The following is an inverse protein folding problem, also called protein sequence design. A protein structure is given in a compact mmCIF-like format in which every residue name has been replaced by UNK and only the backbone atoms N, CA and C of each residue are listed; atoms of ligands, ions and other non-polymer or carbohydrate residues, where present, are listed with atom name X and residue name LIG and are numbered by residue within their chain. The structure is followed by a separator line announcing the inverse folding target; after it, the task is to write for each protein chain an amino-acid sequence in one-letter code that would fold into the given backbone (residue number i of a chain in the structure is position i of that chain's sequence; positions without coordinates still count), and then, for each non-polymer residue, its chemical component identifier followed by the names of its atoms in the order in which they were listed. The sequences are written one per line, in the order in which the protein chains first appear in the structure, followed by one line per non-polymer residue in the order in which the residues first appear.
data_IF_758586959398
#
_entry.id   IF_758586959398
#
_cell.length_a   1.000
_cell.length_b   1.000
_cell.length_c   1.000
_cell.angle_alpha   90.00
_cell.angle_beta   90.00
_cell.angle_gamma   90.00
#
_symmetry.space_group_name_H-M   'P 1'
#
loop_
_entity.id
_entity.type
_entity.pdbx_description
1 polymer ?
#
# COMPACT_ATOMS: atom_id res chain seq x y z
N UNK A 1 -21.12 -9.24 -16.45
CA UNK A 1 -20.02 -7.92 -16.26
C UNK A 1 -19.90 -7.67 -15.40
N UNK A 2 -19.01 -8.14 -13.88
CA UNK A 2 -18.46 -8.11 -12.80
C UNK A 2 -17.40 -9.28 -12.46
N UNK A 3 -16.56 -9.02 -13.43
CA UNK A 3 -15.21 -9.74 -12.80
C UNK A 3 -13.96 -9.22 -11.90
N UNK A 4 -13.95 -8.01 -11.69
CA UNK A 4 -13.36 -6.81 -11.20
C UNK A 4 -13.73 -6.73 -9.77
N UNK A 5 -13.44 -7.78 -8.75
CA UNK A 5 -12.95 -7.98 -7.30
C UNK A 5 -11.96 -8.50 -7.20
N UNK A 6 -10.75 -8.57 -6.40
CA UNK A 6 -9.90 -9.16 -5.69
C UNK A 6 -9.00 -10.43 -6.15
N UNK A 7 -8.10 -10.14 -7.78
CA UNK A 7 -7.04 -10.12 -7.44
C UNK A 7 -6.18 -9.81 -6.70
N UNK A 8 -6.25 -10.34 -5.45
CA UNK A 8 -4.79 -9.67 -4.09
C UNK A 8 -3.62 -10.18 -4.64
N UNK A 9 -3.41 -9.17 -5.54
CA UNK A 9 -1.96 -8.92 -5.57
C UNK A 9 -1.35 -8.79 -4.22
N UNK A 10 -0.43 -9.21 -3.62
CA UNK A 10 0.49 -8.87 -2.03
C UNK A 10 0.99 -7.74 -2.26
N UNK A 11 0.78 -6.12 -3.02
CA UNK A 11 1.96 -4.92 -3.27
C UNK A 11 1.75 -4.21 -2.16
N UNK A 12 2.92 -3.37 -2.25
CA UNK A 12 2.97 -2.14 -1.42
C UNK A 12 1.64 -1.48 -1.29
N UNK A 13 0.47 -1.00 -2.13
CA UNK A 13 -0.65 -0.72 -1.75
C UNK A 13 -1.19 -1.08 -1.08
N UNK A 14 -1.31 -2.81 -0.35
CA UNK A 14 -1.89 -3.18 0.35
C UNK A 14 -1.05 -3.59 1.90
N UNK A 15 0.17 -3.27 1.60
CA UNK A 15 0.66 -3.06 3.23
C UNK A 15 0.75 -1.86 3.59
N UNK A 16 0.41 -0.72 2.80
CA UNK A 16 0.55 0.44 3.19
C UNK A 16 -1.04 0.70 4.03
N UNK A 17 -2.11 -0.06 3.53
CA UNK A 17 -3.69 -0.18 3.19
C UNK A 17 -3.47 -0.77 4.57
N UNK A 18 -3.09 -2.00 5.30
CA UNK A 18 -2.91 -2.95 6.35
C UNK A 18 -2.19 -1.96 7.62
N UNK A 19 -1.35 -1.26 7.16
CA UNK A 19 -0.56 -0.36 8.24
C UNK A 19 -1.42 0.43 8.88
N UNK A 20 -1.65 1.65 7.73
CA UNK A 20 -2.66 2.41 7.79
C UNK A 20 -4.00 2.36 8.82
N UNK A 21 -4.67 1.18 8.36
CA UNK A 21 -5.62 0.28 9.10
C UNK A 21 -5.30 0.30 10.67
N UNK A 22 -4.57 -0.63 10.63
CA UNK A 22 -3.80 -1.09 12.14
C UNK A 22 -3.27 0.23 13.31
N UNK A 23 -3.02 1.29 12.18
CA UNK A 23 -2.37 2.72 12.60
C UNK A 23 -3.78 3.91 13.42
N UNK A 24 -4.85 2.82 12.67
CA UNK A 24 -5.82 4.18 12.96
C UNK A 24 -5.81 5.49 11.76
N UNK A 25 -5.55 5.32 10.39
CA UNK A 25 -5.37 6.25 9.36
C UNK A 25 -6.16 6.02 9.04
N UNK A 26 -6.96 7.20 8.92
CA UNK A 26 -7.93 7.35 7.48
C UNK A 26 -7.07 7.23 6.10
N UNK A 27 -7.60 7.42 5.01
CA UNK A 27 -7.25 7.83 3.14
C UNK A 27 -6.65 9.17 3.52
N UNK A 28 -7.43 10.10 3.89
CA UNK A 28 -7.37 11.56 4.18
C UNK A 28 -6.41 11.89 5.16
N UNK A 29 -5.82 11.33 5.76
CA UNK A 29 -4.51 11.53 7.16
C UNK A 29 -3.30 10.48 6.53
N UNK A 30 -3.60 9.47 5.24
CA UNK A 30 -2.45 8.69 4.84
C UNK A 30 -2.10 10.05 3.56
N UNK A 31 -3.08 10.57 3.15
CA UNK A 31 -2.20 11.83 2.03
C UNK A 31 -2.14 12.51 2.72
N UNK A 32 -2.44 13.24 3.42
CA UNK A 32 -2.01 14.67 4.12
C UNK A 32 -0.52 14.62 4.73
N UNK A 33 -0.37 13.09 5.49
CA UNK A 33 0.91 12.72 6.00
C UNK A 33 2.18 12.92 4.90
N UNK A 34 1.97 12.61 3.69
CA UNK A 34 3.24 12.23 2.73
C UNK A 34 2.91 13.95 1.46
N UNK A 35 2.14 14.68 1.90
CA UNK A 35 1.38 15.64 1.31
C UNK A 35 0.96 15.58 0.00
N UNK A 36 -0.05 15.10 -0.87
CA UNK A 36 -1.03 14.18 -1.47
C UNK A 36 -1.90 14.07 -1.41
N UNK A 37 -2.95 14.40 -2.64
CA UNK A 37 -4.40 14.81 -2.46
C UNK A 37 -4.97 13.35 -2.22
N UNK A 38 -5.94 13.39 -1.87
CA UNK A 38 -6.77 11.90 -1.31
C UNK A 38 -7.18 10.96 -2.37
N UNK A 39 -7.28 11.77 -3.85
CA UNK A 39 -7.25 11.08 -4.93
C UNK A 39 -6.39 10.36 -5.76
N UNK A 40 -4.94 11.43 -5.26
CA UNK A 40 -3.84 10.99 -5.78
C UNK A 40 -3.51 9.30 -5.12
N UNK A 41 -3.64 9.76 -3.65
CA UNK A 41 -3.87 8.34 -2.62
C UNK A 41 -4.76 6.99 -3.14
N UNK A 42 -5.66 7.62 -3.61
CA UNK A 42 -6.58 6.41 -4.23
C UNK A 42 -6.11 5.81 -5.73
N UNK A 43 -5.14 6.59 -6.08
CA UNK A 43 -4.76 6.12 -7.44
C UNK A 43 -3.58 5.24 -7.43
N UNK A 44 -2.73 5.00 -5.75
CA UNK A 44 -1.87 4.57 -5.08
C UNK A 44 -2.56 2.67 -4.92
N UNK A 45 -3.49 3.41 -3.97
CA UNK A 45 -4.25 2.18 -3.41
C UNK A 45 -4.79 1.26 -4.49
N UNK A 46 -5.09 1.76 -5.43
CA UNK A 46 -5.70 0.87 -6.57
C UNK A 46 -4.23 0.80 -7.39
N UNK A 47 -3.33 0.48 -7.06
CA UNK A 47 -1.90 0.22 -7.89
C UNK A 47 -1.50 0.61 -9.28
N UNK A 48 -2.83 1.98 -9.97
CA UNK A 48 -2.61 2.25 -10.74
C UNK A 48 -0.99 3.63 -11.02
N UNK A 49 -0.53 4.06 -9.88
CA UNK A 49 0.07 4.47 -9.17
C UNK A 49 1.53 4.24 -8.55
N UNK A 50 2.54 3.87 -8.46
CA UNK A 50 3.40 3.21 -7.67
C UNK A 50 3.52 4.54 -6.17
N UNK A 51 3.84 3.93 -5.21
CA UNK A 51 4.08 4.76 -3.74
C UNK A 51 5.81 4.87 -4.16
N UNK A 52 6.30 6.26 -4.11
CA UNK A 52 7.83 6.82 -4.45
C UNK A 52 8.37 6.23 -2.47
N UNK A 53 9.55 6.41 -2.60
CA UNK A 53 9.92 5.47 -1.66
C UNK A 53 10.23 6.37 -0.62
N UNK A 54 10.26 7.99 -1.02
CA UNK A 54 10.36 9.17 0.28
C UNK A 54 8.41 9.05 0.61
N UNK A 55 7.85 8.95 0.06
CA UNK A 55 6.41 8.83 0.23
C UNK A 55 6.54 7.35 1.51
N UNK A 56 7.21 6.08 1.86
CA UNK A 56 7.15 5.21 2.49
C UNK A 56 7.90 5.44 3.23
N UNK A 57 9.03 6.33 3.62
CA UNK A 57 9.82 6.85 4.50
C UNK A 57 8.67 7.75 5.35
N UNK A 58 8.11 8.89 4.83
CA UNK A 58 7.18 9.59 5.86
C UNK A 58 6.01 8.87 6.21
N UNK A 59 5.70 7.98 5.85
CA UNK A 59 4.41 6.89 6.23
C UNK A 59 5.65 5.81 7.59
N UNK A 60 5.80 5.67 7.14
CA UNK A 60 7.00 4.62 8.02
C UNK A 60 7.50 5.65 9.95
N UNK A 61 7.74 6.61 9.50
CA UNK A 61 7.82 7.86 10.34
C UNK A 61 6.70 8.04 11.36
N UNK A 62 5.86 8.45 10.63
CA UNK A 62 4.76 9.24 10.82
C UNK A 62 4.20 7.78 11.85
N UNK A 63 3.88 7.03 11.31
CA UNK A 63 3.42 5.69 11.76
C UNK A 63 3.92 4.84 12.78
N UNK A 64 5.05 5.51 13.24
CA UNK A 64 6.54 4.85 14.06
C UNK A 64 6.34 3.27 14.16
N UNK A 65 6.33 2.94 12.61
CA UNK A 65 6.85 1.19 12.05
C UNK A 65 7.84 1.07 11.55
N UNK A 66 8.80 0.07 11.59
CA UNK A 66 9.76 -0.12 10.28
C UNK A 66 9.33 0.43 9.28
N UNK A 67 10.40 0.72 8.25
CA UNK A 67 10.01 0.83 7.21
C UNK A 67 9.46 -0.64 5.87
N UNK A 68 10.65 -1.76 6.62
CA UNK A 68 10.12 -2.63 5.63
C UNK A 68 8.61 -3.69 6.09
N UNK A 69 7.88 -2.78 6.81
CA UNK A 69 6.27 -3.22 6.85
C UNK A 69 5.23 -2.92 5.49
N UNK A 70 6.19 -1.70 5.29
CA UNK A 70 5.40 -1.42 3.80
C UNK A 70 5.53 -2.82 2.40
N UNK A 71 6.18 -3.76 2.80
CA UNK A 71 7.00 -4.62 1.90
C UNK A 71 6.54 -6.05 1.91
N UNK A 72 6.07 -6.59 0.55
CA UNK A 72 5.72 -7.91 0.59
C UNK A 72 6.61 -8.64 1.01
N UNK A 73 6.68 -9.49 2.19
CA UNK A 73 7.82 -10.67 2.30
C UNK A 73 8.35 -11.51 1.20
N UNK A 74 9.29 -12.08 0.45
CA UNK A 74 9.58 -12.76 -0.60
C UNK A 74 8.64 -13.92 -0.75
N UNK A 75 8.37 -14.71 0.26
CA UNK A 75 7.54 -15.96 0.03
C UNK A 75 5.95 -15.56 -0.13
N UNK A 76 5.57 -14.07 -0.21
CA UNK A 76 4.15 -13.21 -0.61
C UNK A 76 4.35 -12.89 -2.14
N UNK A 77 5.54 -13.12 -2.13
CA UNK A 77 5.88 -12.75 -4.43
C UNK A 77 6.06 -13.85 -4.98
N UNK A 78 6.23 -14.84 -4.28
CA UNK A 78 6.80 -16.00 -5.19
C UNK A 78 5.07 -17.45 -4.91
N UNK A 79 4.64 -17.25 -3.93
CA UNK A 79 3.14 -17.70 -3.66
C UNK A 79 2.04 -16.42 -4.93
N UNK A 80 2.62 -15.41 -5.53
CA UNK A 80 1.38 -14.39 -6.26
C UNK A 80 1.81 -15.35 -7.80
N UNK A 81 3.31 -14.92 -7.76
CA UNK A 81 3.43 -16.01 -9.55
C UNK A 81 3.59 -16.78 -9.31
N UNK A 82 3.30 -18.19 -8.97
CA UNK A 82 2.90 -19.98 -9.41
C UNK A 82 1.44 -19.44 -9.31
N UNK A 83 0.73 -18.87 -9.29
CA UNK A 83 -0.68 -18.90 -8.88
C UNK A 83 -1.25 -18.01 -10.76
N UNK A 84 -0.44 -17.35 -11.60
CA UNK A 84 -0.35 -16.75 -12.30
C UNK A 84 0.36 -17.69 -13.73
N UNK A 85 0.97 -18.81 -13.62
CA UNK A 85 1.92 -19.64 -14.39
C UNK A 85 0.81 -20.84 -14.25
#
# INVERSE_FOLDING_TARGET
MLSDMTESRIGIPDKVRGVAAEKGYTQERTALTIGISRTQLGERYAGRISFKADEILKLALAMRVPVERFFPKPEEIDAAEERVA
#
